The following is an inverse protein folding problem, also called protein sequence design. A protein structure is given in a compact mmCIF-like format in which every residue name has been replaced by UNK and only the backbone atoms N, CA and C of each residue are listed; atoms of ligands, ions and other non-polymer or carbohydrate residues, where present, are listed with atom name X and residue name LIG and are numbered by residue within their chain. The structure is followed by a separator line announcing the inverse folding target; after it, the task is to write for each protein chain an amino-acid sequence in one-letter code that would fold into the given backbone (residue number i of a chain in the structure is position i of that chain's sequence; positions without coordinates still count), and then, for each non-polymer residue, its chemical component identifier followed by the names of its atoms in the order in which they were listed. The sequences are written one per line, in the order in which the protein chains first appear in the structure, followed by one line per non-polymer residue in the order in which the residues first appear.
data_IF_387446650190
#
_entry.id   IF_387446650190
#
_cell.length_a   1.000
_cell.length_b   1.000
_cell.length_c   1.000
_cell.angle_alpha   90.00
_cell.angle_beta   90.00
_cell.angle_gamma   90.00
#
_symmetry.space_group_name_H-M   'P 1'
#
loop_
_entity.id
_entity.type
_entity.pdbx_description
1 polymer ?
#
# COMPACT_ATOMS: atom_id res chain seq x y z
N UNK A 1 -19.45 -5.98 -14.94
CA UNK A 1 -20.88 -6.96 -15.11
C UNK A 1 -20.61 -8.74 -14.50
N UNK A 2 -19.96 -9.06 -15.31
CA UNK A 2 -19.08 -10.82 -14.53
C UNK A 2 -18.74 -10.81 -13.01
N UNK A 3 -17.98 -9.64 -12.88
CA UNK A 3 -17.37 -9.59 -11.26
C UNK A 3 -18.28 -8.95 -10.38
N UNK A 4 -18.82 -8.09 -10.70
CA UNK A 4 -20.35 -7.69 -9.66
C UNK A 4 -21.30 -8.89 -9.27
N UNK A 5 -21.84 -9.97 -10.38
CA UNK A 5 -22.10 -11.44 -10.23
C UNK A 5 -21.66 -12.08 -9.27
N UNK A 6 -20.16 -12.14 -9.45
CA UNK A 6 -18.81 -12.99 -8.70
C UNK A 6 -19.30 -12.89 -7.25
N UNK A 7 -19.08 -11.39 -6.91
CA UNK A 7 -18.89 -10.67 -5.64
C UNK A 7 -20.66 -10.83 -5.22
N UNK A 8 -21.10 -10.76 -5.56
CA UNK A 8 -22.81 -10.87 -5.20
C UNK A 8 -23.02 -12.28 -4.26
N UNK A 9 -22.60 -13.37 -4.75
CA UNK A 9 -22.76 -14.46 -3.54
C UNK A 9 -21.27 -14.55 -2.61
N UNK A 10 -20.54 -13.79 -2.40
CA UNK A 10 -19.78 -13.77 -1.20
C UNK A 10 -19.60 -12.98 -0.61
N UNK A 11 -20.05 -11.62 -0.90
CA UNK A 11 -20.51 -10.71 0.03
C UNK A 11 -22.11 -10.37 0.03
N UNK A 12 -21.47 -9.95 1.65
CA UNK A 12 -22.92 -9.96 2.59
C UNK A 12 -24.07 -8.67 1.88
N UNK A 13 -25.24 -9.29 1.51
CA UNK A 13 -25.92 -8.12 1.05
C UNK A 13 -26.40 -6.10 1.51
N UNK A 14 -26.07 -6.45 3.12
CA UNK A 14 -25.38 -4.97 3.71
C UNK A 14 -24.16 -4.29 3.24
N UNK A 15 -23.12 -5.12 2.38
CA UNK A 15 -22.51 -4.61 1.93
C UNK A 15 -22.51 -3.39 1.00
N UNK A 16 -21.91 -2.63 0.59
CA UNK A 16 -21.66 -1.45 -0.73
C UNK A 16 -20.44 -1.90 -1.30
N UNK A 17 -20.79 -2.91 -2.70
CA UNK A 17 -20.02 -3.33 -3.65
C UNK A 17 -19.79 -2.10 -4.41
N UNK A 18 -18.41 -0.97 -4.37
CA UNK A 18 -18.04 -0.07 -5.27
C UNK A 18 -17.15 -0.68 -6.42
N UNK A 19 -16.76 -0.76 -7.20
CA UNK A 19 -15.92 -1.04 -8.72
C UNK A 19 -15.63 0.10 -8.92
N UNK A 20 -14.15 0.13 -8.44
CA UNK A 20 -13.01 1.29 -8.44
C UNK A 20 -13.14 2.20 -10.15
N UNK A 21 -13.11 0.88 -11.08
CA UNK A 21 -12.94 1.16 -12.62
C UNK A 21 -14.47 1.30 -13.23
N UNK A 22 -15.63 1.00 -12.40
CA UNK A 22 -16.68 1.89 -12.88
C UNK A 22 -16.90 3.09 -12.30
N UNK A 23 -15.96 3.44 -11.73
CA UNK A 23 -16.04 5.61 -11.24
C UNK A 23 -15.61 5.96 -12.76
N UNK A 24 -16.34 7.17 -13.79
CA UNK A 24 -16.48 7.70 -14.53
C UNK A 24 -15.75 8.57 -14.44
N UNK A 25 -14.37 9.01 -15.00
CA UNK A 25 -13.66 10.62 -14.42
C UNK A 25 -13.58 11.33 -15.94
N UNK A 26 -15.09 11.79 -15.93
CA UNK A 26 -15.86 12.49 -16.85
C UNK A 26 -15.38 14.10 -16.45
N UNK A 27 -14.98 14.85 -17.38
CA UNK A 27 -14.60 16.27 -17.00
C UNK A 27 -15.29 17.29 -16.61
N UNK A 28 -14.64 17.63 -15.42
CA UNK A 28 -15.23 18.70 -14.21
C UNK A 28 -16.71 19.33 -14.47
N UNK A 29 -17.75 18.40 -13.87
CA UNK A 29 -19.43 18.88 -13.37
C UNK A 29 -18.65 19.65 -11.89
N UNK A 30 -19.22 20.95 -12.36
CA UNK A 30 -19.28 22.30 -11.58
C UNK A 30 -19.72 21.77 -10.60
N UNK A 31 -19.48 23.03 -9.44
CA UNK A 31 -19.78 22.57 -7.61
C UNK A 31 -21.32 23.07 -7.71
N UNK A 32 -22.21 22.03 -8.57
CA UNK A 32 -23.37 21.68 -7.77
C UNK A 32 -23.82 21.34 -6.35
N UNK A 33 -24.53 22.13 -5.95
CA UNK A 33 -24.27 21.46 -4.57
C UNK A 33 -24.31 20.14 -4.38
N UNK A 34 -23.50 19.46 -3.57
CA UNK A 34 -22.66 18.38 -2.87
C UNK A 34 -24.09 18.13 -2.14
N UNK A 35 -25.20 17.40 -2.95
CA UNK A 35 -26.09 16.43 -1.67
C UNK A 35 -25.55 16.48 -0.47
N UNK A 36 -26.03 16.44 0.69
CA UNK A 36 -25.72 17.08 1.53
C UNK A 36 -25.35 15.98 2.19
N UNK A 37 -23.86 15.42 3.25
CA UNK A 37 -23.94 14.00 2.94
C UNK A 37 -25.18 13.62 4.22
N UNK A 38 -25.65 12.48 3.60
CA UNK A 38 -26.52 12.04 4.38
C UNK A 38 -26.47 12.14 6.24
N UNK A 39 -26.97 12.49 6.96
CA UNK A 39 -27.22 13.00 8.37
C UNK A 39 -27.61 11.90 8.90
N UNK A 40 -26.47 10.47 8.71
CA UNK A 40 -25.59 9.79 9.25
C UNK A 40 -24.55 10.12 9.27
N UNK A 41 -24.11 10.27 10.93
CA UNK A 41 -23.17 9.81 11.39
C UNK A 41 -22.77 8.51 11.26
N UNK A 42 -21.69 7.96 10.19
CA UNK A 42 -22.16 6.44 9.63
C UNK A 42 -21.87 5.50 11.07
N UNK A 43 -23.04 5.22 11.35
CA UNK A 43 -23.62 4.45 12.88
C UNK A 43 -22.08 3.53 12.67
N UNK A 44 -20.59 3.26 13.66
CA UNK A 44 -20.21 1.95 13.35
C UNK A 44 -21.19 1.01 13.41
N UNK A 45 -21.29 0.65 12.50
CA UNK A 45 -21.53 -0.80 11.65
C UNK A 45 -20.43 -1.85 12.67
N UNK A 46 -21.14 -2.49 14.37
CA UNK A 46 -20.34 -3.45 14.52
C UNK A 46 -20.20 -4.24 13.82
N UNK A 47 -18.72 -4.27 13.16
CA UNK A 47 -18.24 -5.17 12.31
C UNK A 47 -17.27 -5.92 13.27
N UNK A 48 -17.91 -7.45 13.60
CA UNK A 48 -17.30 -8.46 14.44
C UNK A 48 -15.92 -8.12 13.98
N UNK A 49 -14.87 -8.66 14.34
CA UNK A 49 -13.40 -8.92 14.18
C UNK A 49 -12.99 -9.88 13.50
N UNK A 50 -13.80 -10.56 13.49
CA UNK A 50 -13.62 -11.76 12.57
C UNK A 50 -14.28 -11.75 11.02
N UNK A 51 -15.29 -10.74 10.87
CA UNK A 51 -15.99 -10.87 9.47
C UNK A 51 -14.61 -10.18 8.53
N UNK A 52 -15.11 -10.68 7.51
CA UNK A 52 -14.09 -11.10 5.64
C UNK A 52 -14.33 -9.69 5.83
N UNK A 53 -12.73 -9.05 5.82
CA UNK A 53 -12.54 -7.52 5.12
C UNK A 53 -12.66 -7.23 4.07
N UNK A 54 -10.94 -8.51 3.30
CA UNK A 54 -11.05 -8.34 1.85
C UNK A 54 -10.74 -10.02 1.51
N UNK A 55 -10.43 -9.73 0.29
CA UNK A 55 -10.15 -11.10 -0.67
C UNK A 55 -9.05 -10.66 -1.92
N UNK A 56 -8.09 -10.87 -1.63
CA UNK A 56 -6.78 -10.82 -2.99
C UNK A 56 -6.77 -12.72 -3.29
N UNK A 57 -7.16 -12.46 -4.82
CA UNK A 57 -6.56 -13.50 -5.73
C UNK A 57 -5.29 -13.85 -5.79
N UNK A 58 -4.44 -15.27 -5.23
CA UNK A 58 -2.90 -15.37 -5.85
C UNK A 58 -3.12 -16.39 -6.82
N UNK A 59 -2.17 -16.47 -7.85
CA UNK A 59 -1.95 -17.90 -8.45
C UNK A 59 -1.65 -19.03 -8.17
N UNK A 60 -2.90 -19.95 -8.03
CA UNK A 60 -2.93 -21.44 -7.12
C UNK A 60 -1.37 -21.85 -8.05
N UNK A 61 -1.38 -23.08 -7.33
CA UNK A 61 0.01 -24.06 -8.12
C UNK A 61 -1.04 -24.89 -8.96
N UNK A 62 -2.19 -25.07 -9.06
CA UNK A 62 -3.20 -26.17 -9.72
C UNK A 62 -3.90 -24.73 -10.71
N UNK A 63 -3.13 -23.90 -11.26
CA UNK A 63 -3.78 -23.15 -12.45
C UNK A 63 -5.01 -22.28 -11.95
N UNK A 64 -5.29 -22.72 -11.10
CA UNK A 64 -6.78 -21.56 -11.04
C UNK A 64 -6.41 -20.87 -9.49
N UNK A 65 -6.74 -19.66 -9.86
CA UNK A 65 -6.75 -18.52 -8.61
C UNK A 65 -7.21 -18.81 -7.14
N UNK A 66 -6.56 -18.79 -6.37
CA UNK A 66 -7.08 -19.12 -4.93
C UNK A 66 -6.93 -17.48 -4.08
N UNK A 67 -8.33 -17.49 -3.72
CA UNK A 67 -8.49 -16.24 -3.04
C UNK A 67 -8.56 -16.56 -1.54
N UNK A 68 -7.32 -15.61 -0.81
CA UNK A 68 -7.17 -15.16 0.25
C UNK A 68 -7.86 -14.34 1.13
N UNK A 69 -8.95 -14.83 2.11
CA UNK A 69 -9.97 -13.88 2.60
C UNK A 69 -8.74 -13.81 4.21
N UNK A 70 -9.34 -12.18 4.20
CA UNK A 70 -8.74 -11.46 5.27
C UNK A 70 -9.63 -10.95 6.69
N UNK A 71 -9.67 -11.27 7.71
CA UNK A 71 -10.16 -10.25 8.65
C UNK A 71 -10.35 -9.35 9.21
N UNK A 72 -11.75 -8.59 9.36
CA UNK A 72 -11.14 -7.41 10.05
C UNK A 72 -9.92 -7.05 11.11
N UNK A 73 -9.76 -8.74 11.81
CA UNK A 73 -8.68 -8.82 13.04
C UNK A 73 -7.32 -8.31 12.39
N UNK A 74 -7.41 -9.08 11.64
CA UNK A 74 -6.02 -9.38 11.15
C UNK A 74 -5.84 -8.14 10.34
N UNK A 75 -6.72 -7.26 9.63
CA UNK A 75 -6.38 -6.25 8.58
C UNK A 75 -5.44 -5.01 10.25
N UNK A 76 -6.67 -4.86 11.31
CA UNK A 76 -6.23 -4.19 12.10
C UNK A 76 -5.12 -4.35 12.94
N UNK A 77 -4.91 -6.08 12.77
CA UNK A 77 -3.37 -5.77 13.42
C UNK A 77 -2.15 -5.65 12.90
N UNK A 78 -2.10 -5.60 11.31
CA UNK A 78 -1.27 -5.40 10.63
C UNK A 78 -1.41 -3.64 10.48
N UNK A 79 -2.32 -2.65 10.44
CA UNK A 79 -2.33 -1.41 10.50
C UNK A 79 -1.50 -0.69 11.65
N UNK A 80 -1.54 -1.55 13.30
CA UNK A 80 -1.25 -1.33 14.14
C UNK A 80 0.13 -1.76 14.63
N UNK A 81 0.51 -2.48 13.89
CA UNK A 81 2.20 -2.60 14.09
C UNK A 81 2.89 -1.82 12.86
N UNK A 82 2.54 -1.54 11.32
CA UNK A 82 2.88 -0.99 10.72
C UNK A 82 3.01 0.89 11.17
N UNK A 83 1.95 0.70 12.71
CA UNK A 83 1.97 2.58 12.53
C UNK A 83 2.94 2.73 14.07
N UNK A 84 3.32 1.49 14.53
CA UNK A 84 4.39 1.38 15.82
C UNK A 84 5.68 1.89 14.96
N UNK A 85 5.88 0.86 13.61
CA UNK A 85 6.96 0.93 13.04
C UNK A 85 7.41 2.35 12.00
N UNK A 86 6.50 2.08 11.25
CA UNK A 86 6.61 3.27 10.08
C UNK A 86 6.75 4.99 10.92
N UNK A 87 5.72 4.95 11.69
CA UNK A 87 5.85 6.56 12.59
C UNK A 87 5.00 7.71 11.46
N UNK A 88 4.24 7.18 10.99
CA UNK A 88 3.68 7.81 10.10
C UNK A 88 3.44 9.27 10.68
N UNK A 89 2.56 10.33 10.11
CA UNK A 89 1.73 11.32 10.94
C UNK A 89 0.95 11.92 9.81
N UNK A 90 -0.25 12.87 10.23
CA UNK A 90 -0.77 13.56 9.19
C UNK A 90 -0.05 14.57 8.35
N UNK A 91 1.07 14.76 8.66
CA UNK A 91 2.10 15.93 7.73
C UNK A 91 2.57 14.76 6.58
N UNK A 92 2.34 13.49 6.43
CA UNK A 92 2.75 12.82 5.64
C UNK A 92 1.97 12.78 4.39
N UNK A 93 2.43 12.52 3.19
CA UNK A 93 2.27 12.33 1.64
C UNK A 93 2.49 10.19 1.77
N UNK A 94 1.65 9.23 1.32
CA UNK A 94 2.06 8.03 1.22
C UNK A 94 1.88 7.91 -0.20
N UNK A 95 2.46 7.23 -0.98
CA UNK A 95 1.84 6.89 -2.61
C UNK A 95 1.23 5.53 -2.30
N UNK A 96 0.11 5.77 -3.00
CA UNK A 96 -0.65 4.54 -3.79
C UNK A 96 -0.46 3.74 -4.81
N UNK A 97 1.13 3.32 -4.73
CA UNK A 97 1.57 2.49 -6.63
C UNK A 97 1.04 1.31 -6.92
N UNK A 98 0.83 0.12 -6.21
CA UNK A 98 0.52 -0.78 -6.26
C UNK A 98 -0.79 -1.08 -6.82
N UNK A 99 -0.98 -2.46 -7.59
CA UNK A 99 -2.47 -2.34 -7.98
C UNK A 99 -2.98 -2.80 -6.78
N UNK A 100 -4.50 -2.30 -7.03
CA UNK A 100 -5.38 -2.43 -6.13
C UNK A 100 -5.78 -4.14 -5.95
N UNK A 101 -5.33 -5.03 -7.17
CA UNK A 101 -5.50 -6.27 -7.13
C UNK A 101 -4.12 -7.03 -6.11
N UNK A 102 -2.81 -6.19 -5.95
CA UNK A 102 -1.78 -7.18 -5.16
C UNK A 102 -2.30 -6.37 -3.37
N UNK A 103 -1.75 -7.24 -2.54
CA UNK A 103 -2.28 -6.73 -1.25
C UNK A 103 -1.27 -5.81 -0.64
N UNK A 104 -0.12 -5.19 -0.99
CA UNK A 104 0.58 -4.62 -1.18
C UNK A 104 0.34 -2.93 -1.03
N UNK A 105 -0.98 -3.24 -1.95
CA UNK A 105 -1.90 -1.37 -1.83
C UNK A 105 -2.51 -1.66 -0.82
N UNK A 106 -2.88 -2.83 0.15
CA UNK A 106 -3.93 -2.52 1.38
C UNK A 106 -2.69 -1.68 2.38
N UNK A 107 -1.33 -2.04 2.38
CA UNK A 107 -0.51 -1.17 3.43
C UNK A 107 -0.97 -0.04 2.46
N UNK A 108 -0.49 -0.02 1.88
CA UNK A 108 -0.35 1.94 1.26
C UNK A 108 -1.64 2.57 1.48
N UNK A 109 -2.61 2.50 1.54
CA UNK A 109 -3.73 2.89 1.31
C UNK A 109 -4.39 3.16 3.37
N UNK A 110 -4.20 1.74 3.97
CA UNK A 110 -4.39 1.74 5.63
C UNK A 110 -3.46 2.53 6.34
N UNK A 111 -1.82 2.26 5.77
CA UNK A 111 -0.86 3.50 6.87
C UNK A 111 -1.49 4.59 7.04
N UNK A 112 -1.41 5.09 5.67
CA UNK A 112 -2.29 6.36 5.32
C UNK A 112 -3.10 7.16 6.06
N UNK A 113 -4.55 6.00 5.74
CA UNK A 113 -5.61 6.56 6.19
C UNK A 113 -5.48 6.42 7.80
N UNK A 114 -5.01 5.43 8.82
CA UNK A 114 -4.39 5.57 10.12
C UNK A 114 -3.95 6.31 10.47
N UNK A 115 -3.19 6.89 10.37
CA UNK A 115 -1.98 7.63 10.48
C UNK A 115 -2.50 9.40 9.69
N UNK A 116 -3.75 9.86 9.72
CA UNK A 116 -4.25 10.34 9.20
C UNK A 116 -3.65 11.40 7.93
N UNK A 117 -2.79 10.95 7.33
CA UNK A 117 -2.02 11.17 6.25
C UNK A 117 -2.39 11.34 4.86
N UNK A 118 -2.29 12.47 3.90
CA UNK A 118 -2.68 12.16 2.61
C UNK A 118 -2.29 10.61 2.04
N UNK A 119 -2.94 10.27 1.37
CA UNK A 119 -2.88 9.31 0.05
C UNK A 119 -3.05 9.76 -1.44
N UNK A 120 -1.29 9.79 -2.04
CA UNK A 120 -1.45 10.18 -3.37
C UNK A 120 -1.68 8.97 -4.29
N UNK A 121 -2.73 9.13 -4.67
CA UNK A 121 -3.06 8.61 -6.22
C UNK A 121 -1.75 8.04 -7.12
N UNK A 122 -1.18 7.09 -7.79
CA UNK A 122 -0.21 7.20 -8.22
C UNK A 122 -0.97 5.93 -9.04
N UNK A 123 -0.52 6.80 -11.02
CA UNK A 123 -0.97 6.21 -12.34
C UNK A 123 -0.38 5.39 -12.43
N UNK A 124 -0.94 4.49 -13.47
CA UNK A 124 0.19 3.69 -13.87
C UNK A 124 0.98 4.23 -15.24
N UNK A 125 0.96 5.20 -15.47
CA UNK A 125 2.25 6.19 -16.40
C UNK A 125 2.95 6.67 -15.34
N UNK A 126 2.40 7.35 -13.91
CA UNK A 126 3.47 7.46 -13.30
C UNK A 126 4.21 6.32 -12.86
N UNK A 127 3.97 5.18 -12.58
CA UNK A 127 4.72 4.24 -12.31
C UNK A 127 5.99 3.43 -13.36
N UNK A 128 5.09 3.72 -14.88
CA UNK A 128 5.99 3.47 -15.76
C UNK A 128 7.13 4.45 -16.19
N UNK A 129 7.66 5.76 -15.34
CA UNK A 129 8.25 7.04 -15.70
C UNK A 129 9.88 6.56 -15.85
N UNK A 130 10.15 5.67 -15.22
CA UNK A 130 11.61 4.87 -15.12
C UNK A 130 11.88 5.96 -14.23
N UNK A 131 13.64 6.27 -14.51
CA UNK A 131 14.10 7.43 -14.18
C UNK A 131 13.30 8.72 -13.69
N UNK A 132 12.28 9.19 -13.97
CA UNK A 132 11.60 10.42 -13.83
C UNK A 132 10.97 10.21 -12.75
N UNK A 133 10.62 9.02 -12.30
CA UNK A 133 9.61 8.41 -11.02
C UNK A 133 10.08 8.99 -9.85
N UNK A 134 11.21 9.46 -9.53
CA UNK A 134 11.76 10.26 -8.12
C UNK A 134 11.78 11.49 -8.06
N UNK A 135 11.88 12.23 -9.67
CA UNK A 135 11.37 13.65 -9.55
C UNK A 135 9.85 14.01 -9.64
N UNK A 136 9.16 13.19 -9.80
CA UNK A 136 7.98 12.94 -9.77
C UNK A 136 7.17 12.27 -8.55
N UNK A 137 7.58 11.90 -7.73
CA UNK A 137 7.67 11.67 -6.34
C UNK A 137 7.63 13.06 -5.35
N UNK A 138 9.03 13.68 -5.88
CA UNK A 138 9.20 14.57 -5.11
C UNK A 138 8.11 15.85 -5.40
N UNK A 139 8.00 16.18 -6.87
CA UNK A 139 6.56 17.49 -7.31
C UNK A 139 5.57 17.11 -6.66
N UNK A 140 4.78 16.35 -6.07
CA UNK A 140 3.47 15.63 -5.63
C UNK A 140 4.36 15.14 -3.87
N UNK A 141 5.48 16.07 -3.30
CA UNK A 141 5.74 15.96 -2.04
C UNK A 141 5.42 14.52 -1.61
N UNK A 142 5.73 13.40 -2.48
CA UNK A 142 5.56 12.01 -1.28
C UNK A 142 6.60 11.91 -0.16
N UNK A 143 6.16 11.53 0.76
CA UNK A 143 7.07 10.94 2.15
C UNK A 143 7.33 9.57 2.10
N UNK A 144 6.57 8.71 1.76
CA UNK A 144 6.15 7.25 1.99
C UNK A 144 6.19 6.61 0.54
N UNK A 145 7.09 6.02 0.36
CA UNK A 145 7.12 4.98 -1.16
C UNK A 145 7.16 3.60 -0.37
N UNK A 146 6.26 2.50 -0.56
CA UNK A 146 6.64 1.49 -0.54
C UNK A 146 6.80 0.69 -1.54
N UNK A 147 7.26 -0.41 -2.30
CA UNK A 147 8.35 -0.30 -3.85
C UNK A 147 8.73 -1.75 -3.62
N UNK A 148 9.31 -2.40 -4.64
CA UNK A 148 10.35 -3.28 -4.84
C UNK A 148 11.48 -3.56 -4.98
N UNK A 149 12.44 -3.60 -4.28
CA UNK A 149 14.22 -3.24 -4.43
C UNK A 149 14.69 -3.05 -5.56
N UNK A 150 14.32 -4.07 -6.90
CA UNK A 150 14.49 -4.12 -8.20
C UNK A 150 13.92 -2.66 -8.94
N UNK A 151 13.28 -1.84 -8.26
CA UNK A 151 12.63 -0.54 -8.62
C UNK A 151 13.68 0.40 -8.73
N UNK A 152 14.09 0.45 -6.81
CA UNK A 152 14.98 1.43 -6.43
C UNK A 152 15.97 1.02 -6.69
N UNK A 153 17.01 -0.14 -7.18
CA UNK A 153 18.35 -0.26 -7.78
C UNK A 153 18.23 0.59 -9.34
N UNK A 154 17.60 1.08 -9.85
CA UNK A 154 17.33 2.00 -10.98
C UNK A 154 17.02 3.18 -11.05
N UNK A 155 17.06 4.39 -10.05
CA UNK A 155 16.63 5.29 -9.52
C UNK A 155 17.78 5.99 -8.69
N UNK A 156 17.35 7.26 -9.05
CA UNK A 156 18.59 8.28 -8.28
C UNK A 156 17.79 8.59 -6.56
N UNK A 157 18.26 8.45 -6.05
CA UNK A 157 17.56 8.53 -4.05
C UNK A 157 17.84 10.17 -3.99
N UNK A 158 18.93 11.07 -5.06
CA UNK A 158 19.11 12.32 -4.68
C UNK A 158 17.61 12.78 -5.16
N UNK A 159 17.42 12.66 -6.39
CA UNK A 159 15.71 13.44 -7.45
C UNK A 159 14.82 13.42 -6.14
N UNK A 160 14.40 12.32 -5.14
CA UNK A 160 13.44 12.67 -4.16
C UNK A 160 13.70 12.72 -2.39
N UNK A 161 14.38 14.21 -2.38
CA UNK A 161 14.57 14.56 -1.09
C UNK A 161 13.54 14.36 -0.36
N UNK A 162 12.18 14.84 -0.21
CA UNK A 162 11.32 14.79 0.49
C UNK A 162 10.75 13.12 0.78
N UNK A 163 11.18 11.91 0.44
CA UNK A 163 11.13 10.62 0.91
C UNK A 163 11.29 10.97 2.26
N UNK A 164 10.68 10.06 2.84
CA UNK A 164 11.71 10.18 4.31
C UNK A 164 11.20 8.52 4.97
N UNK A 165 10.58 7.80 4.15
CA UNK A 165 10.55 6.32 4.58
C UNK A 165 10.01 5.45 3.11
N UNK A 166 10.87 4.77 3.12
CA UNK A 166 11.12 3.67 2.22
C UNK A 166 11.28 2.35 2.62
N UNK A 167 9.51 1.75 2.04
CA UNK A 167 9.46 0.11 2.23
C UNK A 167 9.98 -0.96 1.33
N UNK A 168 10.74 -1.78 1.38
CA UNK A 168 10.82 -2.80 0.45
C UNK A 168 10.14 -4.12 0.72
N UNK A 169 9.73 -4.34 -0.41
CA UNK A 169 9.22 -6.41 0.02
C UNK A 169 9.22 -6.88 -1.08
N UNK A 170 9.06 -8.56 -0.88
CA UNK A 170 8.28 -9.14 -2.43
C UNK A 170 9.62 -9.65 -3.25
N UNK A 171 10.77 -8.93 -2.64
CA UNK A 171 12.22 -9.71 -3.36
C UNK A 171 13.00 -9.47 -2.43
N UNK A 172 14.38 -10.07 -3.04
CA UNK A 172 15.47 -10.04 -2.01
C UNK A 172 16.14 -8.46 -2.26
N UNK A 173 16.51 -7.65 -0.86
CA UNK A 173 16.86 -6.46 -0.76
C UNK A 173 18.28 -6.69 -0.97
N UNK A 174 19.03 -6.04 -2.00
CA UNK A 174 20.26 -5.97 -1.89
C UNK A 174 21.01 -4.12 -1.48
N UNK A 175 21.81 -4.89 -0.84
CA UNK A 175 22.92 -4.38 0.11
C UNK A 175 23.28 -2.63 -0.30
N UNK A 176 23.34 -3.06 -1.70
CA UNK A 176 23.98 -1.63 -1.99
C UNK A 176 22.83 -0.47 -2.58
N UNK A 177 21.06 -1.13 -2.27
CA UNK A 177 20.00 -0.65 -2.58
C UNK A 177 20.37 -0.17 -1.16
N UNK A 178 20.21 -0.47 -0.30
CA UNK A 178 20.38 0.27 1.37
C UNK A 178 21.07 1.24 1.28
N UNK A 179 22.60 0.99 1.23
CA UNK A 179 23.21 2.34 0.82
C UNK A 179 22.89 3.11 0.21
N UNK A 180 22.28 2.84 -0.56
CA UNK A 180 22.02 4.01 -1.27
C UNK A 180 20.44 5.18 -1.20
N UNK A 181 19.31 4.13 -0.95
CA UNK A 181 18.23 5.08 -0.34
C UNK A 181 18.46 4.67 1.13
N UNK A 182 18.90 3.82 1.94
CA UNK A 182 18.80 4.60 3.49
C UNK A 182 19.24 5.84 4.30
N UNK A 183 20.34 6.43 3.41
CA UNK A 183 21.33 7.28 4.40
C UNK A 183 19.99 8.37 4.85
N UNK A 184 19.37 9.13 5.62
CA UNK A 184 19.05 10.11 6.35
C UNK A 184 17.57 10.02 5.86
N UNK A 185 16.75 8.52 5.81
CA UNK A 185 15.71 7.86 5.65
C UNK A 185 15.56 6.90 6.24
N UNK A 186 13.87 6.15 6.79
CA UNK A 186 13.66 5.16 7.60
C UNK A 186 13.65 3.85 6.94
N UNK A 187 14.17 2.94 6.14
CA UNK A 187 14.28 1.85 5.26
C UNK A 187 13.91 0.92 5.98
N UNK A 188 13.01 0.52 5.03
CA UNK A 188 12.46 -1.55 5.85
C UNK A 188 12.49 -2.37 5.03
N UNK A 189 13.20 -3.07 5.20
CA UNK A 189 12.95 -4.78 4.41
C UNK A 189 11.71 -5.22 5.26
N UNK A 190 10.63 -5.72 4.42
CA UNK A 190 9.90 -6.33 4.56
C UNK A 190 9.05 -7.61 4.60
N UNK A 191 9.26 -8.48 5.23
CA UNK A 191 8.32 -9.67 4.73
C UNK A 191 6.98 -10.35 4.99
N UNK A 192 6.11 -11.02 3.98
CA UNK A 192 4.51 -11.48 4.43
C UNK A 192 4.45 -12.24 3.07
N UNK A 193 3.89 -13.48 2.95
CA UNK A 193 2.73 -13.70 2.26
C UNK A 193 1.39 -13.06 1.83
N UNK A 194 0.95 -13.43 1.13
CA UNK A 194 -1.05 -12.94 1.27
C UNK A 194 -1.67 -13.48 2.56
N UNK A 195 -1.33 -14.61 2.44
CA UNK A 195 -1.94 -15.43 3.94
C UNK A 195 -1.83 -15.16 4.91
N UNK A 196 -0.67 -14.59 5.66
CA UNK A 196 -0.05 -13.67 6.24
C UNK A 196 -0.75 -12.39 6.49
N UNK A 197 -1.30 -11.50 5.68
CA UNK A 197 -2.10 -10.41 5.91
C UNK A 197 -0.98 -9.26 5.31
N UNK A 198 -0.24 -9.59 4.06
CA UNK A 198 0.66 -8.11 3.93
C UNK A 198 2.06 -8.27 3.87
N UNK A 199 2.05 -7.79 5.30
CA UNK A 199 3.81 -7.88 6.46
C UNK A 199 3.77 -8.80 7.50
N UNK A 200 4.30 -9.69 7.55
CA UNK A 200 4.55 -10.36 8.73
C UNK A 200 5.69 -10.12 9.66
N UNK A 201 6.76 -9.59 8.63
CA UNK A 201 8.02 -9.05 9.77
C UNK A 201 8.55 -7.81 9.15
N UNK A 202 9.36 -7.02 10.04
CA UNK A 202 9.95 -5.98 9.69
C UNK A 202 11.78 -6.12 9.78
N UNK A 203 11.86 -5.48 8.89
CA UNK A 203 13.82 -5.12 9.29
C UNK A 203 14.11 -3.97 9.16
N UNK A 204 14.39 -3.00 10.59
CA UNK A 204 14.83 -1.91 9.46
C UNK A 204 16.39 -1.69 8.99
N UNK A 205 17.00 -0.80 8.58
CA UNK A 205 17.98 -1.45 7.68
C UNK A 205 18.95 -0.14 7.92
N UNK A 206 20.20 -0.23 7.98
CA UNK A 206 21.08 0.74 7.81
C UNK A 206 22.13 0.44 6.82
N UNK A 207 22.56 1.55 6.74
CA UNK A 207 23.48 1.78 5.67
C UNK A 207 24.94 1.01 6.04
N UNK A 208 25.68 0.13 5.41
CA UNK A 208 26.97 -0.04 5.37
C UNK A 208 26.96 -1.58 6.57
N UNK A 209 26.63 -2.22 6.02
CA UNK A 209 26.47 -3.21 7.34
C UNK A 209 27.95 -4.17 6.66
N UNK A 210 28.28 -4.99 7.27
CA UNK A 210 29.78 -5.46 6.80
C UNK A 210 29.95 -6.39 5.74
N UNK A 211 30.85 -6.74 4.98
CA UNK A 211 31.24 -7.25 3.96
C UNK A 211 30.94 -8.98 4.64
N UNK A 212 30.18 -9.71 4.36
CA UNK A 212 29.74 -11.20 4.70
C UNK A 212 28.70 -11.16 5.98
N UNK A 213 28.38 -10.29 6.34
CA UNK A 213 26.81 -10.27 6.70
C UNK A 213 25.13 -9.81 5.68
N UNK A 214 24.89 -10.82 5.67
CA UNK A 214 23.52 -11.46 5.00
C UNK A 214 22.17 -10.09 5.37
N UNK A 215 21.43 -9.19 4.67
CA UNK A 215 20.59 -8.86 4.67
C UNK A 215 19.57 -9.76 4.86
N UNK A 216 19.28 -9.09 6.33
CA UNK A 216 18.17 -9.86 6.91
C UNK A 216 16.62 -9.86 6.23
N UNK A 217 16.07 -10.63 5.85
CA UNK A 217 14.72 -11.10 5.57
C UNK A 217 14.27 -10.45 6.89
N UNK A 218 12.83 -10.05 6.90
CA UNK A 218 12.42 -9.96 8.20
C UNK A 218 11.86 -10.91 9.06
#
# INVERSE_FOLDING_TARGET
TALRRVLGDVVPAYCQVVLLDEIDDGPQSRPGSAPSPPDRSPGHADVPPEARCYVIYTSGSTGRPKGVQISHREACNLVRAEALVYQLSPADRVLQGFSTSFDASVEEIWMAFYAGATLVVGTKELMLSGPDLPAKLESMKVTAFSTVPTLLACLDPASAPSLRLIIVGGEACAQSVVDAWAPGRRFFNTYGPTEATVVATFHKCEPGLARGERMKIG
#
